data_IF_594376785621
#
_entry.id   IF_594376785621
#
_cell.length_a   1.000
_cell.length_b   1.000
_cell.length_c   1.000
_cell.angle_alpha   90.00
_cell.angle_beta   90.00
_cell.angle_gamma   90.00
#
_symmetry.space_group_name_H-M   'P 1'
#
loop_
_entity.id
_entity.type
_entity.pdbx_description
1 polymer ?
#
# COMPACT_ATOMS: atom_id res chain seq x y z
N UNK A 1 28.52 18.78 23.64
CA UNK A 1 26.99 18.21 24.39
C UNK A 1 26.19 17.72 23.15
N UNK A 2 25.62 16.87 22.31
CA UNK A 2 24.97 16.59 21.76
C UNK A 2 23.74 16.72 22.29
N UNK A 3 22.80 18.40 22.53
CA UNK A 3 21.61 17.91 22.99
C UNK A 3 20.38 17.75 22.65
N UNK A 4 20.58 17.07 21.72
CA UNK A 4 19.66 16.09 20.66
C UNK A 4 19.49 14.93 20.82
N UNK A 5 21.17 13.94 20.98
CA UNK A 5 21.18 13.41 21.45
C UNK A 5 20.71 12.66 23.07
N UNK A 6 21.12 14.17 24.10
CA UNK A 6 20.24 13.43 24.75
C UNK A 6 19.05 13.78 25.61
N UNK A 7 18.08 14.47 24.86
CA UNK A 7 16.80 14.62 24.71
C UNK A 7 16.09 13.70 24.19
N UNK A 8 16.88 12.83 23.23
CA UNK A 8 16.59 11.46 22.75
C UNK A 8 16.43 9.92 23.84
N UNK A 9 18.23 10.49 24.09
CA UNK A 9 18.11 9.49 25.28
C UNK A 9 17.30 9.15 26.50
N UNK A 10 16.46 10.64 27.05
CA UNK A 10 16.14 11.12 28.39
C UNK A 10 14.68 10.49 27.97
N UNK A 11 13.82 10.94 26.65
CA UNK A 11 12.59 10.50 25.98
C UNK A 11 12.22 9.14 26.07
N UNK A 12 13.13 8.62 25.43
CA UNK A 12 13.43 7.15 25.22
C UNK A 12 13.34 6.28 27.01
N UNK A 13 14.36 7.04 27.75
CA UNK A 13 14.84 6.60 28.72
C UNK A 13 12.93 6.56 29.53
N UNK A 14 12.44 7.86 29.55
CA UNK A 14 11.11 7.95 30.45
C UNK A 14 10.07 7.10 29.72
N UNK A 15 10.05 6.93 28.41
CA UNK A 15 9.14 6.08 27.66
C UNK A 15 9.44 4.59 28.22
N UNK A 16 9.99 4.52 28.67
CA UNK A 16 10.58 2.86 29.06
C UNK A 16 10.42 2.71 30.30
N UNK A 17 9.74 3.77 31.14
CA UNK A 17 9.35 3.17 32.96
C UNK A 17 7.82 3.93 33.21
N UNK A 18 7.32 4.40 31.40
CA UNK A 18 5.66 5.22 32.04
C UNK A 18 4.88 4.12 31.78
N UNK A 19 3.99 4.11 32.69
CA UNK A 19 2.67 3.16 32.92
C UNK A 19 1.91 3.76 31.96
N UNK A 20 1.47 3.54 30.34
CA UNK A 20 0.32 4.29 30.20
C UNK A 20 -0.84 4.04 30.96
N UNK A 21 -2.22 5.24 30.86
CA UNK A 21 -2.82 5.08 31.57
C UNK A 21 -4.00 3.83 30.75
N UNK A 22 -4.73 3.09 31.57
CA UNK A 22 -5.64 1.93 30.94
C UNK A 22 -6.45 3.04 29.92
N UNK A 23 -6.50 3.72 29.61
CA UNK A 23 -7.07 4.36 28.48
C UNK A 23 -6.29 4.35 27.13
N UNK A 24 -5.27 5.31 27.47
CA UNK A 24 -4.37 5.07 26.61
C UNK A 24 -3.91 3.55 25.80
N UNK A 25 -3.39 2.57 26.60
CA UNK A 25 -3.56 1.27 26.84
C UNK A 25 -4.46 0.57 25.83
N UNK A 26 -5.41 1.13 26.00
CA UNK A 26 -7.04 1.01 25.37
C UNK A 26 -7.05 1.09 23.89
N UNK A 27 -6.73 2.56 23.68
CA UNK A 27 -6.94 3.16 22.54
C UNK A 27 -5.95 3.12 21.04
N UNK A 28 -4.74 2.90 22.07
CA UNK A 28 -3.15 1.81 21.08
C UNK A 28 -4.14 0.33 20.85
N UNK A 29 -4.07 0.39 21.83
CA UNK A 29 -4.24 -1.39 21.50
C UNK A 29 -5.52 -1.41 20.64
N UNK A 30 -6.33 -0.79 20.56
CA UNK A 30 -7.74 -1.07 19.64
C UNK A 30 -7.43 -0.75 18.33
N UNK A 31 -6.78 0.38 18.10
CA UNK A 31 -5.96 0.95 16.87
C UNK A 31 -5.45 -0.21 16.17
N UNK A 32 -4.25 -0.56 16.86
CA UNK A 32 -3.19 -1.60 16.82
C UNK A 32 -4.11 -2.89 15.91
N UNK A 33 -5.08 -3.20 17.05
CA UNK A 33 -5.71 -4.50 16.99
C UNK A 33 -6.73 -4.61 15.34
N UNK A 34 -7.13 -3.31 15.73
CA UNK A 34 -8.11 -2.78 14.08
C UNK A 34 -7.52 -3.01 12.68
N UNK A 35 -6.10 -2.12 13.00
CA UNK A 35 -4.95 -2.08 12.23
C UNK A 35 -4.44 -4.00 11.72
N UNK A 36 -4.38 -4.40 12.71
CA UNK A 36 -3.51 -5.98 12.82
C UNK A 36 -4.60 -6.99 12.06
N UNK A 37 -5.95 -6.40 12.57
CA UNK A 37 -6.75 -7.55 12.03
C UNK A 37 -7.37 -7.78 11.03
N UNK A 38 -7.40 -5.97 9.87
CA UNK A 38 -7.21 -5.67 8.58
C UNK A 38 -6.10 -6.49 7.54
N UNK A 39 -4.94 -6.48 8.44
CA UNK A 39 -3.89 -6.99 7.87
C UNK A 39 -3.55 -8.25 8.02
N UNK A 40 -3.77 -9.14 8.81
CA UNK A 40 -4.02 -10.54 8.93
C UNK A 40 -5.24 -11.46 8.53
N UNK A 41 -6.21 -10.78 7.76
CA UNK A 41 -7.52 -11.50 7.67
C UNK A 41 -7.28 -12.03 5.98
N UNK A 42 -6.14 -11.32 5.52
CA UNK A 42 -6.25 -11.40 4.11
C UNK A 42 -5.54 -13.15 3.51
N UNK A 43 -5.43 -14.08 4.68
CA UNK A 43 -5.18 -15.81 4.33
C UNK A 43 -6.14 -16.28 5.64
N UNK A 44 -6.94 -16.46 5.33
CA UNK A 44 -8.40 -17.72 5.74
C UNK A 44 -9.23 -18.08 4.53
N UNK A 45 -9.09 -19.22 3.60
CA UNK A 45 -10.56 -20.09 3.06
C UNK A 45 -11.18 -19.78 3.73
N UNK A 46 -12.47 -19.01 3.43
CA UNK A 46 -13.82 -18.85 3.80
C UNK A 46 -14.82 -20.26 3.42
N UNK A 47 -14.53 -21.36 4.30
CA UNK A 47 -16.17 -22.54 4.19
C UNK A 47 -17.18 -21.65 3.87
N UNK A 48 -17.86 -21.82 3.17
CA UNK A 48 -19.24 -20.96 2.95
C UNK A 48 -20.36 -21.30 4.35
N UNK A 49 -20.88 -19.91 4.19
CA UNK A 49 -22.34 -19.87 4.66
C UNK A 49 -22.96 -18.57 4.61
N UNK A 50 -23.80 -18.82 3.32
CA UNK A 50 -24.69 -17.89 2.86
C UNK A 50 -25.79 -18.04 4.14
N UNK A 51 -26.28 -16.39 4.30
CA UNK A 51 -27.38 -16.49 4.78
C UNK A 51 -27.65 -14.66 4.20
N UNK A 52 -28.71 -15.24 3.69
CA UNK A 52 -29.71 -13.88 3.27
C UNK A 52 -30.52 -13.01 3.73
N UNK A 53 -30.03 -11.57 3.70
CA UNK A 53 -31.24 -10.75 4.11
C UNK A 53 -31.17 -9.20 3.18
N UNK A 54 -31.91 -9.78 1.65
CA UNK A 54 -31.74 -8.87 0.79
C UNK A 54 -32.91 -7.05 1.21
N UNK A 55 -32.65 -6.08 1.13
CA UNK A 55 -33.46 -5.22 1.22
C UNK A 55 -33.17 -4.27 -0.17
N UNK A 56 -34.15 -5.17 -1.06
CA UNK A 56 -34.12 -3.72 -2.40
C UNK A 56 -34.24 -2.74 -2.30
N UNK A 57 -33.60 -1.98 -2.45
CA UNK A 57 -33.52 -0.23 -3.11
C UNK A 57 -33.24 -0.24 -4.77
N UNK A 58 -34.65 -0.12 -5.01
CA UNK A 58 -34.84 0.33 -6.73
C UNK A 58 -33.90 1.12 -6.99
N UNK A 59 -32.78 1.00 -7.35
CA UNK A 59 -32.06 2.63 -8.04
C UNK A 59 -32.12 2.27 -8.97
N UNK A 60 -33.04 3.26 -9.79
CA UNK A 60 -33.54 3.67 -11.54
C UNK A 60 -31.68 4.22 -11.67
N UNK A 61 -30.97 3.07 -12.47
CA UNK A 61 -30.46 3.86 -13.28
C UNK A 61 -30.44 4.48 -14.43
N UNK A 62 -30.48 5.67 -15.10
CA UNK A 62 -30.96 6.19 -16.50
C UNK A 62 -29.52 5.77 -17.27
N UNK A 63 -30.15 5.23 -18.34
CA UNK A 63 -29.09 4.85 -18.98
C UNK A 63 -29.10 5.76 -20.40
N UNK A 64 -28.69 7.33 -20.01
CA UNK A 64 -28.84 8.04 -20.72
C UNK A 64 -27.55 8.93 -21.11
N UNK A 65 -27.12 9.23 -21.79
CA UNK A 65 -26.09 10.07 -22.30
C UNK A 65 -26.57 11.60 -21.83
N UNK A 66 -26.33 11.86 -21.18
CA UNK A 66 -26.36 13.37 -20.93
C UNK A 66 -25.28 14.22 -20.25
N UNK A 67 -24.73 15.42 -19.96
CA UNK A 67 -24.03 16.19 -19.49
C UNK A 67 -23.89 16.54 -18.49
N UNK A 68 -24.24 15.37 -17.41
CA UNK A 68 -24.91 15.31 -15.98
C UNK A 68 -23.96 14.08 -15.42
N UNK A 69 -23.85 14.14 -13.75
CA UNK A 69 -23.16 13.47 -12.78
C UNK A 69 -22.85 11.93 -13.93
N UNK A 70 -21.79 11.97 -13.29
CA UNK A 70 -21.54 10.37 -13.61
C UNK A 70 -21.53 9.63 -12.23
N UNK A 71 -21.38 8.15 -12.63
CA UNK A 71 -21.89 7.39 -11.85
C UNK A 71 -20.84 7.80 -10.60
N UNK A 72 -19.80 7.98 -10.51
CA UNK A 72 -18.81 8.35 -9.36
C UNK A 72 -19.53 9.39 -8.30
N UNK A 73 -19.97 10.57 -9.28
CA UNK A 73 -20.15 11.56 -8.56
C UNK A 73 -21.62 11.27 -7.51
N UNK A 74 -22.24 10.22 -7.58
CA UNK A 74 -23.39 9.58 -7.35
C UNK A 74 -22.94 9.04 -6.01
N UNK A 75 -21.74 8.41 -5.61
CA UNK A 75 -21.01 7.52 -5.01
C UNK A 75 -20.49 8.69 -3.94
N UNK A 76 -19.14 9.33 -4.36
CA UNK A 76 -18.82 10.38 -3.46
C UNK A 76 -18.93 11.53 -4.07
N UNK A 77 -19.72 12.03 -4.19
CA UNK A 77 -19.65 13.54 -4.78
C UNK A 77 -19.12 13.83 -5.90
N UNK A 78 -19.01 15.19 -6.50
CA UNK A 78 -18.16 15.90 -7.78
C UNK A 78 -16.66 16.04 -6.88
N UNK A 79 -15.59 16.26 -8.14
CA UNK A 79 -14.43 16.48 -7.19
C UNK A 79 -13.99 17.60 -6.89
N UNK A 80 -15.20 18.54 -6.57
CA UNK A 80 -15.08 19.45 -5.79
C UNK A 80 -15.71 19.08 -4.58
N UNK A 81 -16.77 18.41 -4.24
CA UNK A 81 -17.42 17.82 -3.26
C UNK A 81 -16.59 17.17 -2.40
N UNK A 82 -15.93 16.14 -3.35
CA UNK A 82 -14.83 15.19 -2.80
C UNK A 82 -13.82 15.67 -2.07
N UNK A 83 -13.17 16.76 -2.71
CA UNK A 83 -12.21 17.46 -1.79
C UNK A 83 -12.67 18.38 -1.08
N UNK A 84 -13.62 18.94 -1.13
CA UNK A 84 -14.49 19.38 0.11
C UNK A 84 -14.82 19.12 1.09
N UNK A 85 -15.41 17.55 1.47
CA UNK A 85 -15.69 17.09 2.72
C UNK A 85 -14.69 15.97 2.77
N UNK A 86 -14.08 15.35 2.55
CA UNK A 86 -13.09 14.28 2.44
C UNK A 86 -11.46 14.57 2.12
N UNK A 87 -11.28 15.82 1.81
CA UNK A 87 -9.83 16.03 1.27
C UNK A 87 -9.25 14.76 0.33
N UNK A 88 -10.15 14.50 -0.64
CA UNK A 88 -9.85 13.89 -2.05
C UNK A 88 -8.91 14.92 -2.84
N UNK A 89 -8.10 14.16 -2.88
CA UNK A 89 -6.89 14.84 -4.00
C UNK A 89 -7.69 14.12 -5.44
N UNK A 90 -7.21 15.00 -6.33
CA UNK A 90 -7.32 14.57 -8.14
C UNK A 90 -7.01 13.11 -7.98
N UNK A 91 -5.58 12.64 -8.08
CA UNK A 91 -5.91 11.24 -8.59
C UNK A 91 -6.91 10.14 -7.62
N UNK A 92 -6.80 10.00 -6.24
CA UNK A 92 -7.58 9.52 -5.10
C UNK A 92 -8.99 9.57 -5.89
N UNK A 93 -9.55 10.49 -6.40
CA UNK A 93 -10.94 10.65 -6.88
C UNK A 93 -10.73 9.75 -8.64
N UNK A 94 -9.82 9.68 -9.36
CA UNK A 94 -9.58 8.69 -10.67
C UNK A 94 -9.71 7.96 -10.49
N UNK A 95 -8.64 6.88 -9.40
CA UNK A 95 -8.73 5.93 -9.26
C UNK A 95 -9.86 5.27 -8.02
N UNK A 96 -10.86 5.99 -7.91
CA UNK A 96 -11.82 5.50 -7.74
C UNK A 96 -12.94 5.77 -8.71
N UNK A 97 -13.05 5.86 -9.39
CA UNK A 97 -13.84 5.95 -11.10
C UNK A 97 -13.10 5.05 -11.75
N UNK A 98 -11.78 4.74 -11.94
CA UNK A 98 -11.17 3.91 -12.45
C UNK A 98 -11.43 2.10 -11.88
N UNK A 99 -11.58 2.25 -10.68
CA UNK A 99 -12.00 1.06 -9.85
C UNK A 99 -13.37 0.52 -10.07
N UNK A 100 -14.82 1.77 -10.16
CA UNK A 100 -15.48 1.32 -10.41
C UNK A 100 -15.81 0.94 -11.63
N UNK A 101 -15.55 1.63 -12.85
CA UNK A 101 -15.13 0.93 -14.08
C UNK A 101 -14.78 -0.69 -14.40
N UNK A 102 -13.93 -0.96 -13.95
CA UNK A 102 -13.57 -2.24 -13.63
C UNK A 102 -14.50 -3.31 -13.19
N UNK A 103 -15.23 -2.77 -12.28
CA UNK A 103 -16.21 -3.23 -11.16
C UNK A 103 -17.24 -3.57 -12.00
N UNK A 104 -17.59 -2.53 -12.76
CA UNK A 104 -19.04 -2.92 -14.00
C UNK A 104 -18.45 -3.63 -15.46
N UNK A 105 -17.43 -3.75 -15.49
CA UNK A 105 -16.80 -5.10 -16.20
C UNK A 105 -16.92 -6.49 -15.52
N UNK A 106 -16.26 -6.41 -14.77
CA UNK A 106 -15.40 -7.95 -13.97
C UNK A 106 -17.41 -8.54 -13.08
N UNK A 107 -17.68 -7.69 -12.51
CA UNK A 107 -19.13 -8.23 -11.55
C UNK A 107 -19.85 -8.40 -12.63
N UNK A 108 -20.90 -9.41 -12.11
CA UNK A 108 -21.92 -9.34 -12.51
C UNK A 108 -23.19 -8.88 -12.39
N UNK A 109 -24.34 -7.91 -12.63
CA UNK A 109 -25.24 -6.61 -12.05
C UNK A 109 -25.57 -6.91 -10.96
N UNK A 110 -25.70 -7.49 -10.29
CA UNK A 110 -26.05 -7.98 -8.64
C UNK A 110 -24.99 -7.65 -7.75
N UNK A 111 -23.45 -8.51 -8.76
CA UNK A 111 -22.31 -7.77 -7.46
C UNK A 111 -22.26 -6.28 -7.91
N UNK A 112 -22.39 -6.06 -8.79
CA UNK A 112 -21.97 -4.63 -9.27
C UNK A 112 -23.19 -3.57 -8.32
N UNK A 113 -24.41 -3.73 -8.58
CA UNK A 113 -24.95 -2.69 -7.88
C UNK A 113 -24.95 -2.61 -6.14
N UNK A 114 -24.67 -4.21 -5.78
CA UNK A 114 -24.16 -4.36 -3.92
C UNK A 114 -22.72 -3.65 -3.43
N UNK A 115 -22.19 -3.81 -4.95
CA UNK A 115 -20.80 -2.99 -4.74
C UNK A 115 -20.57 -1.55 -4.62
N UNK A 116 -21.49 -1.36 -5.54
CA UNK A 116 -22.20 0.44 -5.78
C UNK A 116 -22.52 0.89 -4.38
N UNK A 117 -23.63 0.16 -3.66
CA UNK A 117 -24.72 0.65 -2.70
C UNK A 117 -23.36 0.31 -1.40
N UNK A 118 -22.26 -0.29 -1.48
CA UNK A 118 -21.92 -0.60 -0.15
C UNK A 118 -20.45 0.58 -0.23
N UNK A 119 -20.27 0.87 -1.74
CA UNK A 119 -19.04 2.04 -1.95
C UNK A 119 -19.50 3.29 -1.12
N UNK A 120 -21.19 4.00 -1.48
CA UNK A 120 -21.46 4.92 -1.32
C UNK A 120 -21.76 4.66 0.40
N UNK A 121 -22.18 3.90 1.04
CA UNK A 121 -22.25 3.93 2.29
C UNK A 121 -21.35 4.06 3.21
N UNK A 122 -19.81 3.76 2.61
CA UNK A 122 -18.38 3.63 3.08
C UNK A 122 -18.36 4.98 3.10
N UNK A 123 -17.88 5.69 2.05
CA UNK A 123 -17.90 6.83 1.25
C UNK A 123 -18.19 8.14 2.27
N UNK A 124 -19.99 7.78 2.55
CA UNK A 124 -20.63 8.19 3.34
C UNK A 124 -20.31 8.42 5.15
N UNK A 125 -19.64 7.34 6.05
CA UNK A 125 -19.14 7.41 6.94
C UNK A 125 -17.77 7.99 6.74
N UNK A 126 -16.98 7.91 5.95
CA UNK A 126 -15.82 8.19 5.64
C UNK A 126 -15.96 10.02 6.12
N UNK A 127 -16.90 10.30 5.31
CA UNK A 127 -16.71 12.09 4.98
C UNK A 127 -17.43 12.23 6.72
N UNK A 128 -18.41 11.46 7.54
CA UNK A 128 -18.69 11.95 8.40
C UNK A 128 -17.38 11.82 9.53
N UNK A 129 -16.68 11.09 9.49
CA UNK A 129 -15.04 11.26 10.21
C UNK A 129 -13.84 11.89 9.62
N UNK A 130 -14.44 12.90 8.44
CA UNK A 130 -13.30 13.39 8.37
C UNK A 130 -13.00 14.78 8.78
N UNK A 131 -12.51 15.12 9.22
CA UNK A 131 -12.54 16.75 9.75
C UNK A 131 -11.12 17.65 8.70
N UNK A 132 -12.25 18.39 8.67
CA UNK A 132 -11.53 19.41 7.90
C UNK A 132 -11.15 21.00 8.35
N UNK A 133 -9.91 20.93 7.76
CA UNK A 133 -9.23 22.95 8.15
C UNK A 133 -8.81 23.34 7.09
N UNK A 134 -9.07 24.49 6.76
CA UNK A 134 -8.63 25.36 5.10
C UNK A 134 -8.55 24.55 4.56
N UNK A 135 -9.41 23.57 3.84
CA UNK A 135 -9.90 22.63 2.59
C UNK A 135 -8.84 21.94 2.62
N UNK A 136 -8.20 21.17 3.52
CA UNK A 136 -7.59 19.90 3.78
C UNK A 136 -8.01 19.27 4.50
N UNK A 137 -7.82 17.82 4.86
CA UNK A 137 -8.00 17.10 5.68
C UNK A 137 -7.03 17.11 6.76
N UNK A 138 -7.12 17.22 7.77
CA UNK A 138 -6.47 17.39 8.78
C UNK A 138 -6.25 15.76 9.95
N UNK A 139 -7.64 15.17 10.29
CA UNK A 139 -7.64 14.10 10.65
C UNK A 139 -8.65 13.32 10.30
N UNK A 140 -8.82 12.14 11.13
CA UNK A 140 -10.02 11.02 11.07
C UNK A 140 -10.67 11.15 12.49
N UNK A 141 -12.24 10.96 12.69
CA UNK A 141 -12.51 10.90 14.45
C UNK A 141 -13.83 10.18 14.21
N UNK A 142 -13.39 9.28 14.63
CA UNK A 142 -14.53 8.58 14.83
C UNK A 142 -15.48 8.46 15.56
N UNK A 143 -15.25 9.57 16.57
CA UNK A 143 -16.12 10.12 17.43
C UNK A 143 -17.49 10.83 16.98
N UNK A 144 -17.36 11.15 15.32
CA UNK A 144 -18.38 11.91 14.90
C UNK A 144 -19.75 10.76 14.76
N UNK A 145 -19.38 9.24 15.04
CA UNK A 145 -19.87 8.08 14.49
C UNK A 145 -20.92 7.83 15.74
N UNK A 146 -21.93 7.32 16.03
CA UNK A 146 -22.88 6.77 17.20
C UNK A 146 -22.31 5.29 17.29
N UNK A 147 -22.41 4.49 18.21
CA UNK A 147 -22.28 2.92 18.53
C UNK A 147 -22.17 2.39 17.07
N UNK A 148 -23.97 2.66 16.98
CA UNK A 148 -24.54 1.78 15.71
C UNK A 148 -23.96 1.68 14.20
N UNK A 149 -23.77 3.02 14.11
CA UNK A 149 -22.98 3.48 12.76
C UNK A 149 -21.52 3.14 13.06
N UNK A 150 -21.03 2.72 13.96
CA UNK A 150 -19.50 2.39 14.06
C UNK A 150 -19.70 0.94 13.49
N UNK A 151 -20.47 0.24 14.46
CA UNK A 151 -21.09 -1.44 13.94
C UNK A 151 -21.19 -1.14 12.47
N UNK A 152 -21.82 -0.67 11.87
CA UNK A 152 -22.23 -0.73 10.56
C UNK A 152 -21.06 0.00 9.79
N UNK A 153 -20.60 0.56 9.82
CA UNK A 153 -19.03 0.81 9.16
C UNK A 153 -18.07 -0.49 9.17
N UNK A 154 -18.08 -0.91 10.45
CA UNK A 154 -17.05 -2.05 10.28
C UNK A 154 -17.65 -2.77 9.19
N UNK A 155 -18.98 -3.72 9.55
CA UNK A 155 -19.73 -4.44 8.84
C UNK A 155 -19.14 -4.02 7.06
N UNK A 156 -20.09 -2.61 6.68
CA UNK A 156 -19.57 -2.22 5.49
C UNK A 156 -18.28 -2.29 4.77
N UNK A 157 -17.44 -1.93 5.32
CA UNK A 157 -15.65 -2.70 5.19
C UNK A 157 -15.73 -3.80 5.13
N UNK A 158 -15.93 -5.06 6.10
CA UNK A 158 -16.21 -5.95 5.42
C UNK A 158 -16.58 -6.79 4.33
N UNK A 159 -18.10 -6.28 4.14
CA UNK A 159 -18.40 -6.56 3.18
C UNK A 159 -18.15 -6.21 1.98
N UNK A 160 -17.33 -5.09 1.67
CA UNK A 160 -16.43 -4.35 0.86
C UNK A 160 -15.19 -5.08 0.47
N UNK A 161 -14.72 -5.69 1.33
CA UNK A 161 -13.46 -6.21 1.36
C UNK A 161 -13.61 -7.50 -0.24
N UNK A 162 -14.66 -8.02 -0.19
CA UNK A 162 -14.92 -9.55 -0.64
C UNK A 162 -14.87 -8.32 -1.87
N UNK A 163 -15.20 -7.93 -2.48
CA UNK A 163 -15.19 -7.00 -3.73
C UNK A 163 -14.10 -6.86 -4.31
N UNK A 164 -13.03 -6.00 -3.65
CA UNK A 164 -11.62 -5.50 -3.41
C UNK A 164 -10.85 -6.63 -3.72
N UNK A 165 -11.30 -7.90 -3.00
CA UNK A 165 -10.48 -9.35 -3.63
C UNK A 165 -10.51 -9.20 -4.25
N UNK A 166 -11.54 -9.47 -5.32
CA UNK A 166 -12.45 -10.31 -6.46
C UNK A 166 -11.35 -8.95 -7.56
N UNK A 167 -11.67 -7.06 -7.50
CA UNK A 167 -10.53 -6.88 -7.66
C UNK A 167 -9.36 -7.12 -8.19
N UNK A 168 -9.06 -6.81 -6.68
CA UNK A 168 -7.04 -7.23 -6.74
C UNK A 168 -6.62 -8.19 -7.79
N UNK A 169 -7.76 -9.50 -7.31
CA UNK A 169 -6.89 -10.93 -8.02
C UNK A 169 -6.73 -11.02 -9.42
N UNK A 170 -8.07 -10.10 -10.04
CA UNK A 170 -7.62 -9.42 -11.52
C UNK A 170 -6.31 -8.96 -11.98
N UNK A 171 -5.41 -7.96 -10.89
CA UNK A 171 -4.72 -7.24 -11.08
C UNK A 171 -3.24 -8.48 -10.54
N UNK A 172 -3.41 -9.11 -10.28
CA UNK A 172 -2.50 -10.37 -9.57
C UNK A 172 -2.07 -11.19 -10.76
N UNK A 173 -0.95 -10.95 -10.57
CA UNK A 173 -0.39 -11.79 -12.20
C UNK A 173 1.02 -13.23 -12.01
N UNK A 174 0.89 -14.12 -12.66
CA UNK A 174 2.22 -14.78 -13.00
C UNK A 174 3.27 -14.27 -12.89
N UNK A 175 4.55 -14.84 -12.85
CA UNK A 175 5.80 -13.73 -13.37
C UNK A 175 5.62 -13.86 -14.75
N UNK A 176 5.25 -15.34 -15.61
CA UNK A 176 5.62 -15.19 -16.65
C UNK A 176 4.61 -14.15 -17.53
N UNK A 177 3.28 -13.87 -16.98
CA UNK A 177 2.28 -12.93 -17.01
C UNK A 177 3.03 -11.21 -16.93
N UNK A 178 3.52 -11.10 -16.09
CA UNK A 178 4.14 -10.12 -15.45
C UNK A 178 5.03 -9.04 -16.59
N UNK A 179 6.36 -10.35 -16.74
CA UNK A 179 7.30 -10.15 -17.81
C UNK A 179 6.62 -9.90 -19.58
N UNK A 180 5.49 -10.36 -19.69
CA UNK A 180 4.48 -9.75 -20.85
C UNK A 180 3.84 -8.82 -20.92
N UNK A 181 3.96 -8.17 -19.76
CA UNK A 181 3.42 -6.86 -19.48
C UNK A 181 4.28 -6.16 -19.42
N UNK A 182 5.60 -5.95 -18.86
CA UNK A 182 6.36 -4.89 -18.27
C UNK A 182 7.35 -4.81 -19.40
N UNK A 183 8.03 -5.48 -20.35
CA UNK A 183 8.77 -5.47 -21.16
C UNK A 183 10.13 -5.49 -20.69
N UNK A 184 10.35 -6.29 -19.77
CA UNK A 184 11.43 -6.45 -18.80
C UNK A 184 11.72 -8.08 -18.31
N UNK A 185 12.52 -8.31 -17.67
CA UNK A 185 13.13 -9.69 -17.27
C UNK A 185 12.90 -9.72 -15.42
N UNK A 186 12.23 -10.93 -15.42
CA UNK A 186 11.95 -10.57 -13.92
C UNK A 186 12.53 -12.10 -13.41
N UNK A 187 13.63 -11.31 -12.60
CA UNK A 187 14.40 -12.82 -12.14
C UNK A 187 14.65 -12.77 -10.49
N UNK A 188 14.55 -13.87 -10.21
CA UNK A 188 15.29 -14.18 -8.46
C UNK A 188 16.58 -13.84 -8.26
N UNK A 189 17.22 -13.16 -7.35
CA UNK A 189 18.32 -13.37 -7.35
C UNK A 189 19.04 -14.20 -7.09
N UNK A 190 20.32 -14.24 -8.24
CA UNK A 190 21.32 -15.81 -7.78
C UNK A 190 22.15 -16.11 -6.58
N UNK A 191 21.77 -14.79 -5.77
CA UNK A 191 23.14 -14.92 -4.89
C UNK A 191 21.89 -14.20 -3.31
N UNK A 192 21.93 -15.45 -1.86
CA UNK A 192 21.47 -14.85 -0.91
C UNK A 192 21.81 -14.89 0.13
N UNK A 193 22.10 -13.90 1.25
CA UNK A 193 22.90 -13.85 1.94
C UNK A 193 23.10 -15.66 3.08
N UNK A 194 23.70 -16.08 3.74
CA UNK A 194 23.45 -17.37 4.16
C UNK A 194 22.03 -16.98 5.53
N UNK A 195 21.46 -18.28 5.79
CA UNK A 195 20.25 -18.03 6.86
C UNK A 195 19.14 -17.40 6.25
N UNK A 196 19.53 -16.83 5.24
CA UNK A 196 17.91 -16.40 3.99
C UNK A 196 17.60 -16.93 3.58
N UNK A 197 15.81 -17.06 3.59
CA UNK A 197 15.72 -18.30 2.82
C UNK A 197 13.67 -17.23 2.13
N UNK A 198 13.56 -17.72 0.91
CA UNK A 198 12.32 -17.19 0.18
C UNK A 198 11.24 -17.51 1.08
N UNK A 199 10.30 -16.46 1.66
CA UNK A 199 9.05 -17.06 2.24
C UNK A 199 7.81 -16.45 1.69
N UNK A 200 7.44 -15.68 0.28
CA UNK A 200 6.99 -14.97 -0.25
C UNK A 200 7.25 -14.23 -1.40
N UNK A 201 6.13 -14.25 -2.29
CA UNK A 201 6.43 -13.48 -3.92
C UNK A 201 5.39 -13.17 -4.55
N UNK A 202 5.31 -12.28 -4.95
CA UNK A 202 3.93 -11.56 -5.81
C UNK A 202 4.14 -10.45 -6.72
N UNK A 203 3.12 -10.72 -7.85
CA UNK A 203 3.72 -9.76 -9.46
C UNK A 203 2.06 -9.32 -8.51
N UNK A 204 1.78 -8.03 -8.68
CA UNK A 204 0.72 -7.33 -8.18
C UNK A 204 0.80 -6.00 -8.76
N UNK A 205 -0.03 -5.46 -10.05
CA UNK A 205 -0.76 -4.08 -10.02
C UNK A 205 -1.76 -2.81 -9.66
N UNK A 206 -1.67 -2.01 -9.70
CA UNK A 206 -2.76 -1.23 -9.08
C UNK A 206 -3.89 -1.68 -10.40
N UNK A 207 -5.22 -1.28 -9.36
CA UNK A 207 -6.77 -1.54 -10.61
C UNK A 207 -6.41 0.04 -11.64
N UNK A 208 -6.20 -0.67 -12.89
CA UNK A 208 -6.38 0.50 -14.27
C UNK A 208 -7.12 0.07 -15.18
N UNK A 209 -7.72 1.06 -15.50
CA UNK A 209 -8.29 0.56 -17.22
C UNK A 209 -7.13 0.83 -18.84
N UNK A 210 -5.96 1.75 -17.86
CA UNK A 210 -4.95 1.49 -18.94
C UNK A 210 -3.57 0.35 -18.68
N UNK A 211 -3.23 -0.12 -19.61
CA UNK A 211 -1.71 -1.04 -19.27
C UNK A 211 -1.15 -0.89 -17.64
N UNK A 212 -1.34 -1.89 -17.14
CA UNK A 212 -1.00 -2.40 -15.81
C UNK A 212 0.45 -2.26 -15.84
N UNK A 213 0.66 -1.48 -14.63
CA UNK A 213 2.15 -1.74 -14.09
C UNK A 213 2.32 -2.67 -12.85
N UNK A 214 2.69 -3.90 -13.09
CA UNK A 214 3.02 -4.88 -12.07
C UNK A 214 4.27 -4.42 -11.07
N UNK A 215 3.96 -3.99 -9.75
CA UNK A 215 5.14 -4.39 -8.83
C UNK A 215 5.79 -6.06 -8.67
N UNK A 216 6.55 -6.42 -8.88
CA UNK A 216 7.18 -7.82 -8.39
C UNK A 216 8.03 -7.40 -7.00
N UNK A 217 7.48 -7.93 -5.81
CA UNK A 217 7.88 -8.24 -4.83
C UNK A 217 8.15 -9.35 -4.21
N UNK A 218 9.44 -9.74 -3.90
CA UNK A 218 10.07 -11.13 -3.01
C UNK A 218 10.57 -10.79 -1.73
N UNK A 219 10.01 -11.26 -0.45
CA UNK A 219 10.33 -11.48 0.88
C UNK A 219 10.97 -12.72 1.39
N UNK A 220 12.46 -12.37 1.68
CA UNK A 220 13.51 -13.04 2.08
C UNK A 220 13.80 -12.97 3.91
N UNK A 221 13.67 -13.81 4.58
CA UNK A 221 13.62 -14.15 5.72
C UNK A 221 14.53 -14.78 6.25
N UNK A 222 15.48 -14.01 7.33
CA UNK A 222 16.77 -14.61 7.99
C UNK A 222 16.30 -16.08 8.91
N UNK A 223 16.33 -17.13 8.96
CA UNK A 223 16.24 -18.24 9.76
C UNK A 223 16.82 -18.20 11.43
N UNK A 224 17.88 -17.13 11.17
CA UNK A 224 17.89 -17.51 12.95
C UNK A 224 17.64 -16.21 13.47
N UNK A 225 16.61 -15.44 12.93
CA UNK A 225 15.97 -14.33 13.60
C UNK A 225 14.51 -15.06 14.06
N UNK A 226 14.14 -14.97 15.20
CA UNK A 226 13.02 -15.76 16.12
C UNK A 226 12.31 -14.49 15.96
N UNK A 227 10.83 -15.07 15.57
CA UNK A 227 9.87 -13.81 15.16
C UNK A 227 9.66 -13.27 16.58
N UNK A 228 8.76 -11.96 16.70
CA UNK A 228 8.21 -11.55 18.12
C UNK A 228 7.90 -10.43 17.92
N UNK A 229 7.67 -9.86 19.04
CA UNK A 229 6.61 -8.53 18.86
C UNK A 229 6.98 -7.27 18.71
N UNK A 230 8.68 -6.99 19.44
CA UNK A 230 9.44 -6.56 19.11
C UNK A 230 10.20 -6.40 17.49
N UNK A 231 10.23 -7.35 17.09
CA UNK A 231 11.15 -7.41 16.16
C UNK A 231 10.26 -6.63 14.54
N UNK A 232 11.31 -5.62 14.30
CA UNK A 232 10.72 -5.10 12.58
C UNK A 232 11.12 -6.16 11.49
N UNK A 233 10.26 -5.82 10.59
CA UNK A 233 10.21 -6.28 9.29
C UNK A 233 11.79 -6.20 8.88
N UNK A 234 12.50 -5.44 8.90
CA UNK A 234 13.58 -5.39 8.58
C UNK A 234 15.09 -5.77 9.40
N UNK A 235 14.24 -6.41 10.90
CA UNK A 235 15.01 -7.68 11.82
C UNK A 235 15.15 -8.74 11.03
N UNK A 236 13.90 -9.27 10.25
CA UNK A 236 13.23 -10.69 10.37
C UNK A 236 13.92 -11.08 8.85
N UNK A 237 14.62 -9.78 7.77
CA UNK A 237 15.53 -10.09 6.52
C UNK A 237 15.27 -9.37 6.07
N UNK A 238 14.98 -9.01 4.60
CA UNK A 238 14.62 -7.85 3.32
C UNK A 238 13.41 -8.24 2.73
N UNK A 239 13.20 -7.20 1.35
CA UNK A 239 12.62 -7.46 0.63
C UNK A 239 13.13 -6.69 -0.76
N UNK A 240 12.55 -7.52 -1.58
CA UNK A 240 13.49 -7.19 -3.17
C UNK A 240 11.82 -6.43 -4.08
N UNK A 241 12.25 -5.82 -4.48
CA UNK A 241 11.52 -4.90 -5.82
C UNK A 241 12.07 -4.90 -6.85
N UNK A 242 11.13 -5.41 -8.11
CA UNK A 242 11.57 -5.28 -9.26
C UNK A 242 10.32 -4.08 -9.97
N UNK A 243 10.46 -2.98 -10.57
CA UNK A 243 9.78 -2.25 -11.08
C UNK A 243 9.98 -1.61 -12.55
N UNK A 244 9.08 -0.78 -13.80
CA UNK A 244 9.37 -0.39 -14.50
C UNK A 244 9.85 1.06 -14.09
N UNK A 245 10.25 1.87 -14.69
CA UNK A 245 10.66 2.80 -14.47
C UNK A 245 10.09 4.53 -15.41
N UNK A 246 8.91 4.89 -14.75
CA UNK A 246 8.02 5.68 -15.76
C UNK A 246 8.09 7.29 -15.31
N UNK A 247 7.97 8.04 -16.18
CA UNK A 247 8.04 9.65 -15.84
C UNK A 247 6.84 9.98 -14.63
N UNK A 248 5.92 9.41 -15.11
CA UNK A 248 4.92 9.93 -14.28
C UNK A 248 4.59 8.99 -13.31
N UNK A 249 4.90 9.73 -11.92
CA UNK A 249 4.75 9.05 -10.37
C UNK A 249 3.15 9.30 -10.38
N UNK A 250 2.83 8.06 -10.23
CA UNK A 250 1.01 7.86 -9.08
C UNK A 250 1.18 7.44 -7.94
N UNK A 251 0.27 8.34 -7.28
CA UNK A 251 0.16 8.48 -5.92
C UNK A 251 -0.43 7.01 -5.08
N UNK A 252 -0.40 5.88 -6.10
CA UNK A 252 -0.73 5.28 -5.45
C UNK A 252 -0.17 3.45 -4.95
N UNK A 253 -0.39 3.13 -3.44
CA UNK A 253 -0.11 1.92 -3.51
C UNK A 253 0.84 0.91 -3.28
N UNK A 254 1.96 1.10 -4.04
CA UNK A 254 2.85 0.51 -4.32
C UNK A 254 4.21 0.98 -3.96
N UNK A 255 4.83 0.15 -3.05
CA UNK A 255 5.60 0.34 -2.44
C UNK A 255 6.63 0.94 -3.29
N UNK A 256 6.58 2.83 -2.95
CA UNK A 256 8.43 3.48 -3.73
C UNK A 256 9.48 2.80 -3.44
N UNK A 257 10.27 3.65 -4.17
CA UNK A 257 11.84 3.71 -3.74
C UNK A 257 11.98 4.77 -2.96
N UNK A 258 13.05 4.43 -1.92
CA UNK A 258 13.40 5.28 -0.94
C UNK A 258 13.87 7.04 -1.21
N UNK A 259 14.25 6.49 -2.77
CA UNK A 259 14.64 8.02 -3.02
C UNK A 259 13.20 9.05 -3.94
N UNK A 260 12.26 8.10 -3.91
CA UNK A 260 11.08 8.62 -4.82
C UNK A 260 10.12 9.73 -3.51
N UNK A 261 10.80 10.43 -2.91
CA UNK A 261 10.03 11.24 -2.10
C UNK A 261 8.83 11.88 -2.42
N UNK A 262 7.99 12.52 -1.75
CA UNK A 262 7.00 13.61 -2.11
C UNK A 262 6.71 14.69 -0.96
N UNK A 263 6.42 15.62 -1.32
CA UNK A 263 6.26 16.61 -0.14
C UNK A 263 5.27 16.02 0.72
N UNK A 264 4.08 15.43 0.60
CA UNK A 264 3.59 14.44 1.62
C UNK A 264 4.26 13.13 2.51
N UNK A 265 5.20 12.73 1.99
CA UNK A 265 5.62 11.75 2.28
C UNK A 265 7.51 12.17 2.64
N UNK A 266 7.89 12.74 3.25
CA UNK A 266 9.61 13.49 3.11
C UNK A 266 10.15 11.88 3.55
N UNK A 267 11.12 12.04 2.96
CA UNK A 267 12.38 10.72 3.13
C UNK A 267 12.79 10.64 4.65
N UNK A 268 12.51 9.58 5.35
CA UNK A 268 13.35 9.04 6.20
C UNK A 268 14.60 8.91 6.34
N UNK A 269 15.11 8.62 5.21
CA UNK A 269 16.02 8.35 4.66
C UNK A 269 17.06 9.71 4.51
N UNK A 270 18.63 9.69 5.04
CA UNK A 270 19.57 10.53 4.94
C UNK A 270 20.62 10.06 4.24
N UNK A 271 21.51 11.00 3.73
CA UNK A 271 22.84 10.54 3.01
C UNK A 271 22.80 10.02 1.86
N UNK A 272 21.17 9.79 1.19
CA UNK A 272 21.43 9.03 0.02
C UNK A 272 22.97 9.68 -0.59
N UNK A 273 23.23 8.60 -1.42
CA UNK A 273 24.66 8.56 -2.34
C UNK A 273 23.97 7.65 -3.52
N UNK A 274 24.50 8.36 -4.74
CA UNK A 274 24.77 7.93 -6.13
C UNK A 274 25.94 6.95 -6.47
N UNK A 275 26.40 6.24 -7.10
CA UNK A 275 27.39 5.63 -7.98
C UNK A 275 27.39 4.59 -8.53
N UNK A 276 28.40 4.64 -9.44
CA UNK A 276 28.59 3.53 -10.52
C UNK A 276 29.35 2.19 -9.99
N UNK A 277 28.32 1.07 -9.85
CA UNK A 277 29.20 -0.22 -9.93
C UNK A 277 28.77 -1.23 -11.10
N UNK A 278 29.69 -1.93 -11.57
CA UNK A 278 29.75 -2.64 -12.71
C UNK A 278 29.01 -1.84 -14.12
N UNK A 279 28.85 -0.57 -14.15
CA UNK A 279 28.45 0.15 -15.15
C UNK A 279 26.39 0.14 -14.52
N UNK A 280 26.14 -0.07 -13.84
CA UNK A 280 24.90 -0.18 -12.94
C UNK A 280 24.94 1.44 -12.12
N UNK A 281 24.01 1.80 -12.46
CA UNK A 281 23.61 3.14 -11.59
C UNK A 281 22.94 3.21 -10.12
N UNK A 282 23.69 2.69 -9.29
CA UNK A 282 23.24 2.36 -7.28
C UNK A 282 22.75 3.74 -6.94
N UNK A 283 21.86 3.69 -6.32
CA UNK A 283 21.54 4.75 -5.07
C UNK A 283 21.16 3.70 -4.11
N UNK A 284 21.49 4.57 -2.85
CA UNK A 284 22.24 3.93 -0.98
C UNK A 284 22.02 5.13 -0.40
N UNK A 285 20.82 4.98 0.43
CA UNK A 285 20.15 5.48 1.42
C UNK A 285 20.33 4.49 3.14
N UNK A 286 20.57 5.48 4.18
CA UNK A 286 20.39 4.91 5.47
C UNK A 286 19.70 5.84 6.41
N UNK A 287 18.86 5.02 7.22
CA UNK A 287 17.80 5.74 8.37
C UNK A 287 18.67 6.43 9.35
N UNK A 288 18.07 7.85 9.99
CA UNK A 288 18.90 8.08 10.62
C UNK A 288 18.54 7.38 11.73
N UNK A 289 19.35 6.69 12.74
CA UNK A 289 19.49 6.36 14.32
C UNK A 289 18.99 5.14 14.02
N UNK A 290 18.92 4.39 13.05
CA UNK A 290 18.50 2.89 12.91
C UNK A 290 19.75 2.33 12.12
N UNK A 291 19.80 1.18 12.14
CA UNK A 291 20.84 0.16 11.24
C UNK A 291 20.24 -0.18 9.98
N UNK A 292 18.97 0.88 9.71
CA UNK A 292 18.30 0.13 8.09
C UNK A 292 18.42 0.97 7.14
N UNK A 293 18.54 0.21 5.89
CA UNK A 293 19.27 0.71 4.67
C UNK A 293 18.51 0.68 3.45
N UNK A 294 18.60 1.32 2.76
CA UNK A 294 18.00 0.71 1.43
C UNK A 294 18.96 0.93 0.32
N UNK A 295 18.71 0.05 -0.75
CA UNK A 295 19.26 0.28 -2.18
C UNK A 295 18.20 -0.07 -3.25
N UNK A 296 19.12 0.57 -4.53
CA UNK A 296 18.50 0.68 -5.86
C UNK A 296 19.14 0.20 -6.91
N UNK A 297 19.27 -0.08 -7.86
CA UNK A 297 19.48 -0.06 -9.03
C UNK A 297 18.75 -0.35 -10.69
N UNK A 298 19.08 0.89 -11.39
CA UNK A 298 18.79 1.01 -12.58
C UNK A 298 19.21 0.10 -13.21
N UNK A 299 18.35 -0.62 -14.14
CA UNK A 299 18.72 -1.32 -15.51
C UNK A 299 17.69 0.06 -16.71
N UNK A 300 19.27 -0.03 -17.67
CA UNK A 300 18.83 1.21 -18.84
C UNK A 300 18.01 0.38 -19.46
N UNK A 301 17.38 0.98 -20.51
CA UNK A 301 16.50 0.30 -21.95
C UNK A 301 17.19 -0.09 -23.00
N UNK A 302 17.22 -1.51 -23.26
CA UNK A 302 18.14 -1.97 -23.96
C UNK A 302 17.18 -2.83 -25.25
N UNK A 303 17.44 -2.60 -26.79
CA UNK A 303 16.87 -3.64 -27.78
C UNK A 303 15.22 -3.83 -27.46
N UNK A 304 14.74 -2.87 -26.99
CA UNK A 304 12.98 -3.26 -27.13
C UNK A 304 12.88 -3.80 -26.04
N UNK A 305 13.48 -3.75 -25.21
CA UNK A 305 13.01 -4.01 -23.23
C UNK A 305 13.01 -2.10 -22.79
N UNK A 306 12.11 -2.40 -21.79
CA UNK A 306 11.92 -1.39 -20.98
C UNK A 306 13.24 -1.18 -19.81
N UNK A 307 13.36 0.39 -19.51
CA UNK A 307 13.75 0.10 -18.38
C UNK A 307 13.25 -0.05 -17.31
N UNK A 308 13.92 -0.59 -16.27
CA UNK A 308 13.79 -1.00 -14.84
C UNK A 308 14.28 -0.85 -13.96
N UNK A 309 14.17 -0.88 -12.53
CA UNK A 309 15.11 -0.58 -11.51
C UNK A 309 14.64 -1.79 -10.69
N UNK A 310 15.55 -2.52 -9.97
CA UNK A 310 15.49 -3.61 -8.55
C UNK A 310 16.08 -2.90 -8.01
N UNK A 311 15.00 -2.58 -6.13
CA UNK A 311 15.44 -1.95 -5.11
C UNK A 311 15.17 -3.21 -3.55
N UNK A 312 15.77 -2.55 -2.85
CA UNK A 312 15.50 -3.81 -1.35
C UNK A 312 15.28 -2.14 -0.34
N UNK A 313 13.92 -2.08 -0.17
CA UNK A 313 13.79 -1.14 1.02
C UNK A 313 13.70 -1.78 2.51
N UNK A 314 14.25 -0.92 3.54
CA UNK A 314 14.26 -1.63 4.63
C UNK A 314 15.44 -3.07 5.40
N UNK A 315 16.21 -3.02 5.55
CA UNK A 315 16.88 -3.67 5.31
C UNK A 315 18.16 -3.45 6.43
N UNK A 316 18.19 -4.77 6.64
CA UNK A 316 19.59 -4.33 8.43
C UNK A 316 21.08 -5.12 7.94
N UNK A 317 21.22 -5.69 6.80
CA UNK A 317 22.32 -6.03 5.78
C UNK A 317 23.47 -4.62 5.66
N UNK A 318 24.54 -5.43 5.71
CA UNK A 318 25.57 -4.55 5.28
C UNK A 318 25.49 -3.97 3.55
N UNK A 319 26.14 -2.92 3.42
CA UNK A 319 26.40 -2.04 1.96
C UNK A 319 26.63 -3.44 0.56
N UNK A 320 27.81 -3.96 1.51
CA UNK A 320 28.23 -4.90 -0.05
C UNK A 320 27.09 -5.75 -0.11
N UNK A 321 26.38 -6.53 1.19
CA UNK A 321 25.74 -7.35 1.00
C UNK A 321 24.37 -7.37 -0.32
N UNK A 322 23.91 -5.91 0.25
CA UNK A 322 22.99 -5.17 -0.54
C UNK A 322 23.41 -5.30 -2.20
N UNK A 323 25.09 -4.87 -2.24
CA UNK A 323 25.18 -4.86 -3.27
C UNK A 323 25.53 -6.25 -4.12
N UNK A 324 25.48 -7.37 -3.86
CA UNK A 324 25.77 -9.01 -4.29
C UNK A 324 24.58 -9.29 -4.79
N UNK A 325 23.10 -8.66 -3.92
CA UNK A 325 21.67 -9.22 -3.87
C UNK A 325 21.52 -8.41 -4.90
N UNK A 326 21.61 -6.95 -5.26
CA UNK A 326 21.02 -6.28 -6.09
C UNK A 326 21.44 -6.68 -7.64
N UNK A 327 23.32 -7.21 -7.66
CA UNK A 327 23.99 -7.53 -8.95
C UNK A 327 22.82 -8.94 -9.48
N UNK A 328 23.17 -9.68 -8.24
CA UNK A 328 22.63 -11.26 -8.75
C UNK A 328 21.22 -11.10 -9.15
N UNK A 329 20.67 -10.28 -9.38
CA UNK A 329 19.17 -10.57 -10.42
C UNK A 329 19.24 -9.72 -11.43
N UNK A 330 20.77 -9.09 -11.91
CA UNK A 330 20.50 -8.69 -13.34
C UNK A 330 21.87 -9.00 -13.93
N UNK A 331 22.82 -9.69 -13.70
CA UNK A 331 23.29 -10.12 -14.32
C UNK A 331 23.40 -11.51 -14.57
#
# INVERSE_FOLDING_TARGET
MDFEKHLRDELQRKAAVMEPSRNLQKRVGNSFAAHYQVSKKGRRSMKKRLLIACIAIAVLIPTGTFAGTTLIDKIIGTPQEAKRDMGMGKDGYKGTMERVEIAKKLFTKEEFEKYVALLKESYHFYKKVSVMENGERKYTSTEHLSPEEKKRDSEVIVELQKYEEKLDAHFTYTFEQAEKITDFPIKHPTYIPQGHHLVWEEAKADATTGKPRPLITMRYEDSNVEKGPTKSEADLGFRLYQFGVFDEQRDYGVEKPFDQVTEKEPSLYKDIKTYTLKGYNITFGEYKGLNVRGMKLVVPARKGRSSYQVYINESKLSKQELEKILLSVVE
#
